data_IF_363635810270
#
_entry.id   IF_363635810270
#
_cell.length_a   1.000
_cell.length_b   1.000
_cell.length_c   1.000
_cell.angle_alpha   90.00
_cell.angle_beta   90.00
_cell.angle_gamma   90.00
#
_symmetry.space_group_name_H-M   'P 1'
#
loop_
_entity.id
_entity.type
_entity.pdbx_description
1 polymer ?
#
# COMPACT_ATOMS: atom_id res chain seq x y z
N UNK A 1 -26.76 -12.15 -9.89
CA UNK A 1 -25.82 -12.54 -10.85
C UNK A 1 -24.59 -11.12 -10.68
N UNK A 2 -25.16 -9.84 -11.37
CA UNK A 2 -24.04 -8.48 -11.50
C UNK A 2 -23.47 -7.97 -9.80
N UNK A 3 -24.38 -8.13 -8.29
CA UNK A 3 -23.67 -8.07 -7.34
C UNK A 3 -22.64 -9.02 -7.12
N UNK A 4 -22.89 -10.65 -7.06
CA UNK A 4 -22.13 -10.98 -6.38
C UNK A 4 -20.49 -11.02 -7.28
N UNK A 5 -21.03 -10.64 -8.79
CA UNK A 5 -19.36 -10.30 -9.51
C UNK A 5 -18.74 -8.95 -8.64
N UNK A 6 -19.59 -8.00 -8.60
CA UNK A 6 -18.78 -6.71 -7.73
C UNK A 6 -17.95 -7.09 -6.43
N UNK A 7 -19.24 -8.09 -5.72
CA UNK A 7 -18.70 -7.74 -4.61
C UNK A 7 -17.17 -8.53 -4.38
N UNK A 8 -16.80 -9.78 -5.44
CA UNK A 8 -15.93 -10.81 -5.69
C UNK A 8 -14.31 -9.69 -6.26
N UNK A 9 -14.64 -8.89 -6.90
CA UNK A 9 -13.70 -7.97 -6.90
C UNK A 9 -13.32 -7.40 -6.16
N UNK A 10 -13.99 -6.10 -5.13
CA UNK A 10 -13.97 -5.50 -4.22
C UNK A 10 -12.97 -6.35 -3.08
N UNK A 11 -13.22 -7.80 -2.54
CA UNK A 11 -12.94 -8.29 -1.85
C UNK A 11 -11.29 -8.78 -2.54
N UNK A 12 -11.27 -8.68 -3.96
CA UNK A 12 -9.48 -8.76 -4.54
C UNK A 12 -8.80 -7.53 -4.29
N UNK A 13 -9.63 -6.49 -4.42
CA UNK A 13 -8.60 -5.17 -4.58
C UNK A 13 -8.27 -5.30 -2.81
N UNK A 14 -9.40 -5.64 -2.01
CA UNK A 14 -9.05 -5.49 -0.61
C UNK A 14 -7.59 -6.26 -0.32
N UNK A 15 -7.59 -7.28 -0.82
CA UNK A 15 -6.56 -8.18 -0.71
C UNK A 15 -5.33 -7.96 -1.59
N UNK A 16 -5.49 -7.32 -2.40
CA UNK A 16 -3.94 -6.47 -3.17
C UNK A 16 -3.81 -5.48 -2.72
N UNK A 17 -4.76 -4.75 -2.03
CA UNK A 17 -3.90 -2.96 -0.72
C UNK A 17 -3.65 -3.58 0.04
N UNK A 18 -3.78 -4.79 0.74
CA UNK A 18 -3.19 -5.62 1.79
C UNK A 18 -1.87 -6.34 1.77
N UNK A 19 -1.74 -6.90 0.49
CA UNK A 19 -0.25 -7.67 0.03
C UNK A 19 0.39 -6.00 -0.43
N UNK A 20 0.15 -5.00 -0.63
CA UNK A 20 1.11 -4.07 -1.04
C UNK A 20 1.25 -3.56 0.37
N UNK A 21 0.39 -3.49 1.53
CA UNK A 21 1.06 -2.55 2.76
C UNK A 21 1.83 -3.97 3.14
N UNK A 22 1.37 -5.19 3.15
CA UNK A 22 2.02 -6.02 4.05
C UNK A 22 4.30 -6.59 3.06
N UNK A 23 3.67 -5.92 2.09
CA UNK A 23 5.36 -6.17 1.39
C UNK A 23 5.81 -4.57 2.05
N UNK A 24 5.33 -3.67 1.83
CA UNK A 24 5.96 -2.02 2.62
C UNK A 24 6.76 -2.76 3.86
N UNK A 25 5.68 -3.22 4.47
CA UNK A 25 6.48 -3.67 6.26
C UNK A 25 7.23 -5.09 6.19
N UNK A 26 7.41 -5.73 5.06
CA UNK A 26 8.53 -6.09 4.70
C UNK A 26 9.57 -5.64 4.27
N UNK A 27 9.52 -4.38 3.46
CA UNK A 27 10.68 -3.87 2.92
C UNK A 27 11.38 -3.19 4.63
N UNK A 28 10.48 -2.23 4.34
CA UNK A 28 10.92 -1.46 6.37
C UNK A 28 11.72 -2.27 6.91
N UNK A 29 11.29 -3.79 7.24
CA UNK A 29 11.63 -4.59 8.10
C UNK A 29 13.27 -4.97 7.91
N UNK A 30 13.64 -5.08 6.98
CA UNK A 30 14.54 -5.88 6.38
C UNK A 30 15.71 -4.27 6.13
N UNK A 31 15.08 -3.26 5.77
CA UNK A 31 15.56 -2.11 5.43
C UNK A 31 15.01 -0.71 5.93
N UNK A 32 15.68 -0.54 7.19
CA UNK A 32 14.71 0.85 7.43
C UNK A 32 15.29 3.02 6.96
N UNK A 33 16.08 2.29 5.94
CA UNK A 33 16.63 3.22 5.09
C UNK A 33 15.45 3.78 3.53
N UNK A 34 14.85 2.43 3.39
CA UNK A 34 13.92 2.24 2.09
C UNK A 34 12.76 3.34 2.07
N UNK A 35 12.62 3.84 1.09
CA UNK A 35 13.37 3.51 -0.19
C UNK A 35 15.06 4.53 -0.49
N UNK A 36 15.76 3.61 -0.72
CA UNK A 36 17.17 3.92 -1.01
C UNK A 36 16.95 4.93 -1.94
N UNK A 37 18.14 5.81 -1.77
CA UNK A 37 18.66 6.56 -2.88
C UNK A 37 17.55 7.92 -3.51
N UNK A 38 16.86 7.88 -2.43
CA UNK A 38 15.72 8.86 -2.52
C UNK A 38 16.12 10.30 -1.41
N UNK A 39 16.99 11.34 -2.69
CA UNK A 39 17.38 12.71 -1.75
C UNK A 39 16.49 13.20 -1.10
N UNK A 40 17.04 14.19 0.00
CA UNK A 40 16.27 14.01 1.37
C UNK A 40 14.98 15.13 0.80
N UNK A 41 15.28 15.87 -0.27
CA UNK A 41 13.77 16.73 -0.88
C UNK A 41 12.73 15.89 -1.48
N UNK A 42 12.71 14.55 -1.82
CA UNK A 42 12.15 13.61 -2.12
C UNK A 42 11.28 12.71 -1.09
N UNK A 43 10.30 13.57 -0.53
CA UNK A 43 8.99 13.02 0.17
C UNK A 43 8.22 12.04 0.10
N UNK A 44 8.04 11.91 -1.35
CA UNK A 44 6.93 11.13 -1.94
C UNK A 44 7.45 10.12 -2.89
N UNK A 45 6.96 8.82 -2.45
CA UNK A 45 8.08 7.97 -3.51
C UNK A 45 6.45 6.86 -3.60
N UNK A 46 6.38 6.57 -4.99
CA UNK A 46 5.37 5.65 -5.51
C UNK A 46 5.67 4.17 -5.92
N UNK A 47 5.54 2.94 -5.73
CA UNK A 47 5.65 1.99 -7.01
C UNK A 47 4.61 0.93 -7.42
N UNK A 48 4.02 0.66 -8.35
CA UNK A 48 3.31 -0.45 -8.77
C UNK A 48 3.93 -1.72 -9.18
N UNK A 49 3.49 -2.50 -8.40
CA UNK A 49 3.63 -4.02 -8.59
C UNK A 49 2.43 -5.13 -9.21
N UNK A 50 2.35 -6.00 -9.84
CA UNK A 50 1.78 -6.63 -10.57
C UNK A 50 1.61 -8.13 -9.61
N UNK A 51 0.50 -8.69 -9.09
CA UNK A 51 0.26 -10.04 -8.52
C UNK A 51 -0.24 -10.70 -9.57
N UNK A 52 0.43 -11.70 -9.53
CA UNK A 52 0.64 -13.10 -10.29
C UNK A 52 -0.44 -14.12 -9.77
N UNK A 53 -1.43 -15.28 -10.18
CA UNK A 53 -1.64 -16.77 -9.40
C UNK A 53 -0.18 -17.65 -9.94
N UNK A 54 -0.28 -18.73 -9.22
CA UNK A 54 0.70 -19.82 -9.45
C UNK A 54 0.80 -20.52 -10.85
N UNK A 55 -0.15 -20.05 -11.49
CA UNK A 55 -0.03 -20.62 -12.92
C UNK A 55 0.55 -19.69 -13.57
N UNK A 56 0.91 -18.28 -12.97
CA UNK A 56 1.68 -17.01 -13.84
C UNK A 56 0.64 -15.79 -14.69
N UNK A 57 -0.72 -16.49 -14.17
CA UNK A 57 -1.51 -15.32 -14.66
C UNK A 57 -1.37 -14.01 -14.03
N UNK A 58 -1.55 -12.87 -14.20
CA UNK A 58 -2.25 -11.37 -13.94
C UNK A 58 -3.41 -11.40 -12.92
N UNK A 59 -3.56 -11.51 -11.53
CA UNK A 59 -4.73 -10.93 -11.16
C UNK A 59 -4.72 -10.03 -10.67
N UNK A 60 -4.10 -9.08 -10.75
CA UNK A 60 -4.32 -7.58 -11.06
C UNK A 60 -3.13 -6.90 -9.96
N UNK A 61 -3.03 -5.58 -9.92
CA UNK A 61 -2.13 -4.98 -9.35
C UNK A 61 -2.24 -4.31 -8.05
N UNK A 62 -0.89 -3.50 -7.30
CA UNK A 62 -1.33 -2.75 -6.22
C UNK A 62 -0.51 -1.38 -6.49
N UNK A 63 -0.72 -0.19 -6.04
CA UNK A 63 0.14 0.83 -6.23
C UNK A 63 0.31 1.22 -5.00
N UNK A 64 1.28 1.30 -4.37
CA UNK A 64 1.88 1.84 -3.16
C UNK A 64 2.48 2.67 -2.97
N UNK A 65 2.42 4.32 -2.48
CA UNK A 65 2.75 5.51 -2.39
C UNK A 65 2.89 5.45 -0.42
N UNK A 66 4.27 6.31 -0.88
CA UNK A 66 4.71 6.49 0.80
C UNK A 66 5.10 7.53 0.85
N UNK A 67 4.75 8.55 1.48
CA UNK A 67 4.86 9.94 2.09
C UNK A 67 5.67 9.87 3.40
N UNK A 68 6.84 10.31 3.65
CA UNK A 68 7.62 10.77 4.18
C UNK A 68 7.99 12.22 4.32
N UNK A 69 7.01 13.19 4.31
CA UNK A 69 7.11 14.52 4.88
C UNK A 69 7.41 15.29 6.10
N UNK A 70 6.69 14.03 7.12
CA UNK A 70 6.82 14.00 8.23
C UNK A 70 8.09 13.61 9.22
N UNK A 71 8.79 12.67 8.55
CA UNK A 71 9.78 11.67 9.31
C UNK A 71 10.58 12.04 10.41
N UNK A 72 10.84 13.24 10.18
CA UNK A 72 11.97 14.15 11.42
C UNK A 72 10.80 14.96 12.30
N UNK A 73 9.59 15.28 11.69
CA UNK A 73 8.75 16.37 12.88
C UNK A 73 7.95 15.21 13.79
N UNK A 74 7.49 14.35 13.43
CA UNK A 74 6.02 12.98 13.85
C UNK A 74 7.05 11.84 14.08
N UNK A 75 8.20 11.25 13.58
CA UNK A 75 9.17 10.08 13.16
C UNK A 75 7.84 8.94 13.01
N UNK A 76 7.00 9.55 11.47
CA UNK A 76 6.30 8.53 10.98
C UNK A 76 6.39 8.55 9.44
N UNK A 77 5.91 7.11 8.77
CA UNK A 77 5.95 7.47 7.53
C UNK A 77 4.30 7.10 7.31
N UNK A 78 3.85 7.66 6.55
CA UNK A 78 2.75 7.16 6.16
C UNK A 78 2.63 6.54 4.72
N UNK A 79 1.82 5.82 4.53
CA UNK A 79 1.69 4.48 3.71
C UNK A 79 0.26 4.40 3.16
N UNK A 80 0.15 4.97 1.72
CA UNK A 80 -0.71 4.55 1.19
C UNK A 80 -0.89 2.91 0.20
N UNK A 81 -1.81 2.09 0.36
CA UNK A 81 -1.90 1.15 -0.62
C UNK A 81 -3.01 0.69 -1.32
N UNK A 82 -3.20 1.17 -2.90
CA UNK A 82 -4.19 0.93 -3.50
C UNK A 82 -4.38 -0.36 -4.04
N UNK A 83 -4.83 -1.27 -3.88
CA UNK A 83 -5.39 -3.00 -4.68
C UNK A 83 -6.26 -2.52 -5.99
N UNK A 84 -5.88 -2.73 -7.14
CA UNK A 84 -6.58 -2.49 -8.37
C UNK A 84 -7.48 -4.19 -9.29
N UNK A 85 -8.09 -4.51 -9.25
CA UNK A 85 -8.79 -5.30 -9.94
C UNK A 85 -9.19 -5.41 -11.54
N UNK A 86 -9.19 -5.83 -12.01
CA UNK A 86 -9.40 -5.80 -13.37
C UNK A 86 -8.58 -4.87 -14.59
N UNK A 87 -8.91 -4.95 -15.66
CA UNK A 87 -8.95 -4.07 -17.05
C UNK A 87 -8.98 -2.59 -16.66
N UNK A 88 -7.46 -1.80 -17.26
CA UNK A 88 -8.27 0.13 -17.22
C UNK A 88 -8.95 0.46 -17.83
N UNK A 89 -9.74 -0.54 -18.88
CA UNK A 89 -10.90 0.07 -19.47
C UNK A 89 -12.19 -0.63 -19.53
N UNK A 90 -12.47 -1.75 -18.80
CA UNK A 90 -14.07 -1.44 -18.76
C UNK A 90 -14.55 -2.20 -17.25
N UNK A 91 -14.07 -2.13 -16.35
CA UNK A 91 -14.19 -2.21 -14.62
C UNK A 91 -13.25 -2.69 -13.88
N UNK A 92 -12.52 -1.26 -13.39
CA UNK A 92 -11.70 -1.08 -12.83
C UNK A 92 -12.30 -0.92 -11.20
N UNK A 93 -11.57 -2.24 -10.35
CA UNK A 93 -12.27 -2.18 -9.04
C UNK A 93 -11.25 -1.54 -8.21
N UNK A 94 -11.19 -0.70 -7.62
CA UNK A 94 -10.09 0.47 -6.74
C UNK A 94 -10.16 -0.13 -5.21
N UNK A 95 -9.67 -0.74 -4.46
CA UNK A 95 -9.49 -0.37 -2.99
C UNK A 95 -8.09 0.34 -1.98
N UNK A 96 -8.15 1.16 -1.49
CA UNK A 96 -7.05 1.73 -0.42
C UNK A 96 -7.07 1.55 0.69
N UNK A 97 -6.03 1.20 1.40
CA UNK A 97 -5.89 1.01 2.54
C UNK A 97 -5.02 2.32 3.21
N UNK A 98 -4.56 2.76 4.28
CA UNK A 98 -3.64 3.68 4.49
C UNK A 98 -3.26 2.94 6.02
N UNK A 99 -1.88 2.88 6.03
CA UNK A 99 -1.02 3.42 7.08
C UNK A 99 0.04 4.15 7.37
N UNK A 100 0.60 3.55 9.11
CA UNK A 100 1.83 4.71 9.59
C UNK A 100 2.31 3.50 9.50
N UNK A 101 3.82 3.78 9.40
CA UNK A 101 4.76 3.07 10.55
C UNK A 101 5.89 4.51 10.79
N UNK A 102 5.82 3.61 12.63
CA UNK A 102 6.92 4.70 13.49
C UNK A 102 7.99 4.33 12.87
N UNK A 103 9.03 5.18 13.14
CA UNK A 103 10.75 5.51 12.77
C UNK A 103 11.26 5.23 14.51
N UNK A 104 10.52 5.15 15.15
CA UNK A 104 11.28 5.60 16.62
C UNK A 104 11.93 4.32 16.87
N UNK A 105 13.34 4.21 17.36
CA UNK A 105 14.26 3.45 17.53
C UNK A 105 13.78 2.44 18.22
N UNK A 106 13.67 0.83 18.18
CA UNK A 106 12.83 0.38 19.09
C UNK A 106 11.59 0.00 19.30
N UNK A 107 10.74 0.85 18.58
CA UNK A 107 9.62 0.50 18.70
C UNK A 107 8.81 0.65 17.26
N UNK A 108 9.25 -0.51 16.44
CA UNK A 108 8.67 -0.67 15.25
C UNK A 108 7.62 -0.96 14.96
N UNK A 109 6.53 0.33 15.14
CA UNK A 109 4.93 -0.09 15.49
C UNK A 109 4.19 0.34 13.94
N UNK A 110 3.59 -0.78 13.56
CA UNK A 110 2.89 -0.69 12.33
C UNK A 110 1.66 -0.45 12.84
N UNK A 111 1.05 0.83 12.14
CA UNK A 111 -0.56 1.20 12.42
C UNK A 111 -1.34 1.10 11.20
N UNK A 112 -2.00 0.35 11.11
CA UNK A 112 -2.61 0.34 9.95
C UNK A 112 -4.01 0.83 10.18
N UNK A 113 -4.22 1.72 9.14
CA UNK A 113 -5.91 2.68 9.42
C UNK A 113 -6.65 1.65 9.36
N UNK A 114 -7.83 1.73 9.82
CA UNK A 114 -8.69 1.29 9.42
C UNK A 114 -9.51 1.92 7.72
N UNK A 115 -9.89 0.95 6.73
CA UNK A 115 -10.27 0.70 5.68
C UNK A 115 -11.25 2.42 5.21
N UNK A 116 -11.02 3.25 4.40
CA UNK A 116 -11.54 4.09 4.07
C UNK A 116 -11.23 5.27 4.90
N UNK A 117 -10.52 5.35 5.98
CA UNK A 117 -10.31 6.81 6.91
C UNK A 117 -8.68 6.90 6.38
N UNK A 118 -8.46 8.54 6.07
CA UNK A 118 -7.58 9.11 6.01
C UNK A 118 -6.87 9.67 7.30
N UNK A 119 -5.74 9.11 7.61
CA UNK A 119 -5.04 9.13 8.86
C UNK A 119 -5.41 10.84 9.59
N UNK A 120 -5.69 11.24 10.28
CA UNK A 120 -5.87 12.24 10.82
C UNK A 120 -5.06 12.17 11.86
N UNK A 121 -3.71 13.29 11.68
CA UNK A 121 -2.39 13.77 12.61
C UNK A 121 -3.74 14.51 14.09
#
# INVERSE_FOLDING_TARGET
YASSQSAGKTIQARALARSGMGDVWSKYSKDPAFPEGLGDAQTRFSYRETVLDLDGHEVGSYTVTIDRAERYTTQVIRIESTGIVGAVDRDETHHTIYGELSLVPGDFAFKVWQEGTVPQL
#
